data_IF_111430012083
#
_entry.id   IF_111430012083
#
_cell.length_a   1.000
_cell.length_b   1.000
_cell.length_c   1.000
_cell.angle_alpha   90.00
_cell.angle_beta   90.00
_cell.angle_gamma   90.00
#
_symmetry.space_group_name_H-M   'P 1'
#
loop_
_entity.id
_entity.type
_entity.pdbx_description
1 polymer ?
#
# COMPACT_ATOMS: atom_id res chain seq x y z
N UNK A 1 -0.19 -29.52 -1.57
CA UNK A 1 -1.57 -29.87 -1.11
C UNK A 1 -2.35 -28.86 -0.60
N UNK A 2 -3.58 -28.47 -1.17
CA UNK A 2 -4.05 -27.36 -1.44
C UNK A 2 -4.50 -27.06 0.12
N UNK A 3 -4.78 -28.40 1.02
CA UNK A 3 -5.60 -28.12 2.55
C UNK A 3 -4.25 -27.17 3.39
N UNK A 4 -3.15 -26.85 2.78
CA UNK A 4 -2.22 -25.93 3.40
C UNK A 4 -2.29 -24.42 3.38
N UNK A 5 -2.71 -24.40 2.20
CA UNK A 5 -3.18 -22.49 1.76
C UNK A 5 -3.22 -21.96 2.35
N UNK A 6 -3.83 -21.82 4.11
CA UNK A 6 -4.40 -21.00 5.02
C UNK A 6 -2.94 -20.92 6.00
N UNK A 7 -2.65 -22.01 6.16
CA UNK A 7 -1.34 -21.90 6.92
C UNK A 7 -0.24 -20.99 6.43
N UNK A 8 0.29 -21.44 4.85
CA UNK A 8 1.04 -20.53 4.17
C UNK A 8 0.64 -19.22 3.95
N UNK A 9 -0.73 -18.93 3.49
CA UNK A 9 -0.69 -17.48 4.05
C UNK A 9 -0.35 -16.29 5.26
N UNK A 10 -0.60 -17.26 6.24
CA UNK A 10 -0.34 -16.74 7.37
C UNK A 10 1.10 -16.45 7.47
N UNK A 11 2.04 -17.64 7.36
CA UNK A 11 3.03 -17.55 7.22
C UNK A 11 3.76 -16.24 6.48
N UNK A 12 3.26 -16.43 5.09
CA UNK A 12 3.85 -15.44 4.46
C UNK A 12 3.38 -13.99 4.42
N UNK A 13 2.47 -13.90 5.76
CA UNK A 13 2.08 -12.67 6.16
C UNK A 13 1.64 -11.63 4.75
N UNK A 14 0.82 -12.26 4.03
CA UNK A 14 0.13 -11.14 2.75
C UNK A 14 -1.23 -10.37 2.45
N UNK A 15 -1.41 -10.26 3.97
CA UNK A 15 -2.67 -9.28 4.16
C UNK A 15 -2.11 -8.13 4.34
N UNK A 16 -2.94 -7.37 3.94
CA UNK A 16 -2.93 -5.59 3.52
C UNK A 16 -2.45 -4.96 5.21
N UNK A 17 -3.23 -5.01 5.84
CA UNK A 17 -2.20 -4.99 7.44
C UNK A 17 -1.32 -5.55 7.70
N UNK A 18 -0.36 -6.91 7.11
CA UNK A 18 0.51 -7.37 7.86
C UNK A 18 2.06 -6.12 6.97
N UNK A 19 1.63 -5.74 5.59
CA UNK A 19 2.36 -5.30 4.90
C UNK A 19 2.63 -3.98 4.83
N UNK A 20 1.13 -3.44 5.85
CA UNK A 20 1.20 -1.66 6.14
C UNK A 20 2.24 -2.19 7.58
N UNK A 21 2.11 -2.95 8.14
CA UNK A 21 2.84 -3.27 9.48
C UNK A 21 4.49 -3.23 9.38
N UNK A 22 4.98 -4.49 8.05
CA UNK A 22 5.97 -4.57 7.74
C UNK A 22 6.54 -2.94 6.99
N UNK A 23 6.14 -2.41 6.87
CA UNK A 23 6.21 -0.76 6.35
C UNK A 23 6.51 -1.07 4.45
N UNK A 24 5.84 -1.97 4.26
CA UNK A 24 5.95 -2.48 2.58
C UNK A 24 4.95 -1.34 2.03
N UNK A 25 3.92 -1.84 2.16
CA UNK A 25 3.21 -0.33 1.61
C UNK A 25 2.77 0.77 2.74
N UNK A 26 2.12 1.68 1.77
CA UNK A 26 2.42 3.42 2.69
C UNK A 26 0.63 3.68 3.57
N UNK A 27 -0.09 2.67 3.06
CA UNK A 27 -1.23 2.90 3.65
C UNK A 27 -2.45 2.06 2.84
N UNK A 28 -3.33 1.53 3.62
CA UNK A 28 -4.68 0.20 3.15
C UNK A 28 -5.58 1.34 2.97
N UNK A 29 -6.32 1.20 1.88
CA UNK A 29 -7.58 1.76 1.56
C UNK A 29 -8.97 0.67 2.16
N UNK A 30 -9.71 1.17 3.32
CA UNK A 30 -10.69 0.11 3.39
C UNK A 30 -11.84 0.22 2.53
N UNK A 31 -12.04 -1.11 2.14
CA UNK A 31 -13.74 -1.09 1.08
C UNK A 31 -14.52 -1.60 2.23
N UNK A 32 -14.70 -1.59 3.96
CA UNK A 32 -15.44 -2.38 4.13
C UNK A 32 -17.03 -0.93 4.11
N UNK A 33 -18.02 -1.35 4.07
CA UNK A 33 -19.28 -1.06 4.38
C UNK A 33 -19.17 0.01 2.90
N UNK A 34 -18.47 0.20 1.94
CA UNK A 34 -18.54 1.18 0.74
C UNK A 34 -19.31 -0.07 -0.40
N UNK A 35 -20.23 0.68 -0.86
CA UNK A 35 -20.07 0.23 -2.48
C UNK A 35 -18.90 0.31 -3.22
N UNK A 36 -19.10 -0.31 -4.56
CA UNK A 36 -17.69 -0.64 -5.69
C UNK A 36 -17.64 1.02 -6.08
N UNK A 37 -18.97 1.90 -6.22
CA UNK A 37 -18.66 3.39 -6.82
C UNK A 37 -18.01 4.33 -5.64
N UNK A 38 -18.26 4.13 -4.29
CA UNK A 38 -17.72 4.29 -3.27
C UNK A 38 -16.09 4.41 -2.80
N UNK A 39 -16.00 2.60 -2.86
CA UNK A 39 -14.59 2.32 -2.91
C UNK A 39 -13.73 3.47 -4.32
N UNK A 40 -14.03 3.14 -5.50
CA UNK A 40 -13.62 3.89 -6.61
C UNK A 40 -13.28 5.04 -6.18
N UNK A 41 -14.32 6.25 -5.50
CA UNK A 41 -13.97 6.92 -5.15
C UNK A 41 -13.27 7.74 -4.37
N UNK A 42 -12.78 6.68 -3.48
CA UNK A 42 -11.85 7.06 -2.34
C UNK A 42 -10.51 6.50 -2.58
N UNK A 43 -10.46 5.22 -3.71
CA UNK A 43 -9.15 5.21 -4.58
C UNK A 43 -9.01 6.67 -5.02
N UNK A 44 -9.86 7.17 -5.63
CA UNK A 44 -9.45 8.36 -6.79
C UNK A 44 -9.12 9.25 -5.87
N UNK A 45 -9.23 9.70 -4.80
CA UNK A 45 -9.17 10.44 -3.45
C UNK A 45 -7.68 10.42 -3.01
N UNK A 46 -7.53 8.92 -2.47
CA UNK A 46 -5.83 8.46 -2.15
C UNK A 46 -5.14 9.01 -3.37
N UNK A 47 -5.13 8.28 -4.32
CA UNK A 47 -4.11 8.26 -5.45
C UNK A 47 -3.83 10.44 -5.70
N UNK A 48 -5.03 11.15 -5.79
CA UNK A 48 -4.90 12.64 -5.92
C UNK A 48 -4.12 13.06 -4.70
N UNK A 49 -4.55 12.67 -3.96
CA UNK A 49 -4.41 13.63 -2.50
C UNK A 49 -2.26 13.09 -2.15
N UNK A 50 -1.89 11.79 -2.41
CA UNK A 50 -0.72 11.17 -2.50
C UNK A 50 0.26 11.84 -3.81
N UNK A 51 -0.36 12.12 -5.44
CA UNK A 51 -0.22 12.84 -6.26
C UNK A 51 0.71 14.12 -5.69
N UNK A 52 -0.69 14.97 -4.98
CA UNK A 52 -0.51 16.20 -4.74
C UNK A 52 0.61 16.99 -3.94
N UNK A 53 0.93 15.62 -2.74
CA UNK A 53 2.22 15.37 -1.95
C UNK A 53 3.38 15.27 -2.40
N UNK A 54 3.37 14.50 -3.18
CA UNK A 54 5.23 13.85 -4.36
C UNK A 54 5.23 15.35 -5.00
N UNK A 55 4.49 16.06 -5.92
CA UNK A 55 4.60 17.04 -6.54
C UNK A 55 5.37 18.14 -5.94
N UNK A 56 5.21 18.10 -4.55
CA UNK A 56 6.07 19.26 -4.03
C UNK A 56 7.47 18.98 -3.75
N UNK A 57 7.96 17.84 -3.94
CA UNK A 57 9.30 16.85 -3.83
C UNK A 57 10.14 17.91 -4.66
N UNK A 58 11.37 18.14 -4.79
CA UNK A 58 12.47 18.12 -5.62
C UNK A 58 12.09 16.65 -6.00
N UNK A 59 13.20 16.47 -7.40
CA UNK A 59 13.13 14.88 -8.27
C UNK A 59 14.15 14.39 -7.21
N UNK A 60 15.27 15.25 -7.01
CA UNK A 60 16.59 14.15 -6.24
C UNK A 60 16.08 13.53 -4.90
N UNK A 61 15.22 14.42 -3.98
CA UNK A 61 14.43 13.84 -2.89
C UNK A 61 13.38 12.67 -3.04
N UNK A 62 12.81 12.66 -4.37
CA UNK A 62 11.64 11.74 -4.67
C UNK A 62 12.81 10.24 -5.27
N UNK A 63 13.77 10.85 -6.22
CA UNK A 63 15.01 9.47 -5.98
C UNK A 63 15.64 9.17 -5.02
N UNK A 64 15.90 9.60 -4.07
CA UNK A 64 16.71 9.23 -2.75
C UNK A 64 15.52 8.81 -2.18
N UNK A 65 14.20 8.78 -1.53
CA UNK A 65 13.30 8.18 -0.89
C UNK A 65 12.82 7.12 -1.63
N UNK A 66 12.83 7.01 -2.71
CA UNK A 66 12.39 6.18 -3.41
C UNK A 66 13.38 4.87 -3.40
N UNK A 67 15.14 5.16 -4.02
CA UNK A 67 16.42 4.29 -4.00
C UNK A 67 16.13 3.62 -2.22
N UNK A 68 15.94 4.25 -0.42
CA UNK A 68 16.00 3.79 0.18
C UNK A 68 14.76 3.07 0.64
N UNK A 69 13.54 3.54 0.36
CA UNK A 69 12.16 2.31 -0.06
C UNK A 69 12.98 1.23 -0.28
N UNK A 70 13.72 0.95 -2.05
CA UNK A 70 13.87 -0.46 -2.08
C UNK A 70 15.22 -1.01 -1.31
N UNK A 71 15.85 -0.26 -0.68
CA UNK A 71 16.32 -0.44 0.34
C UNK A 71 17.08 -1.35 1.87
N UNK A 72 15.31 -0.94 2.11
CA UNK A 72 15.40 -1.29 3.53
C UNK A 72 14.93 -2.98 3.73
N UNK A 73 14.36 -3.16 2.17
CA UNK A 73 14.43 -4.63 2.12
C UNK A 73 14.79 -5.00 1.74
#
# INVERSE_FOLDING_TARGET
DGSRAMEAAELMKITSHELLEMDVVDKVISEAGLSSKELIKSVKKELQTELARLLQKPLEALLEERYQRFRKY
#
